data_IF_715731394789
#
_entry.id   IF_715731394789
#
_cell.length_a   1.000
_cell.length_b   1.000
_cell.length_c   1.000
_cell.angle_alpha   90.00
_cell.angle_beta   90.00
_cell.angle_gamma   90.00
#
_symmetry.space_group_name_H-M   'P 1'
#
loop_
_entity.id
_entity.type
_entity.pdbx_description
1 polymer ?
#
# COMPACT_ATOMS: atom_id res chain seq x y z
N UNK A 1 0.62 -7.69 2.53
CA UNK A 1 1.26 -6.81 3.38
C UNK A 1 2.57 -6.25 2.71
N UNK A 2 3.09 -4.93 2.96
CA UNK A 2 3.80 -4.42 2.47
C UNK A 2 4.63 -3.79 3.42
N UNK A 3 5.64 -3.50 3.00
CA UNK A 3 7.29 -3.01 3.48
C UNK A 3 7.89 -2.24 3.76
N UNK A 4 8.45 -1.06 4.55
CA UNK A 4 9.12 0.12 4.53
C UNK A 4 10.24 -0.10 3.39
N UNK A 5 10.96 -0.77 2.87
CA UNK A 5 11.98 -1.34 1.80
C UNK A 5 11.52 -1.65 0.61
N UNK A 6 9.93 -1.84 0.27
CA UNK A 6 9.27 -2.20 -0.60
C UNK A 6 9.08 -3.89 -1.49
N UNK A 7 9.15 -4.20 -0.06
CA UNK A 7 8.73 -5.93 -0.49
C UNK A 7 6.96 -5.89 -0.02
N UNK A 8 6.57 -6.78 -0.83
CA UNK A 8 4.82 -7.14 -0.49
C UNK A 8 4.80 -8.92 0.13
N UNK A 9 3.68 -9.28 0.31
CA UNK A 9 3.37 -10.42 0.77
C UNK A 9 2.17 -10.60 0.11
N UNK A 10 1.18 -11.16 -0.54
CA UNK A 10 0.51 -11.54 -0.73
C UNK A 10 -0.11 -12.84 -0.58
N UNK A 11 -1.17 -12.98 0.76
CA UNK A 11 -1.63 -14.47 0.94
C UNK A 11 -3.05 -14.58 1.27
N UNK A 12 -3.60 -15.60 0.85
CA UNK A 12 -4.82 -16.33 1.80
C UNK A 12 -5.42 -15.66 3.06
N UNK A 13 -6.31 -15.22 3.93
CA UNK A 13 -6.67 -14.89 4.87
C UNK A 13 -7.69 -16.17 5.24
N UNK A 14 -7.64 -17.20 5.10
CA UNK A 14 -8.22 -18.27 5.84
C UNK A 14 -7.73 -19.39 6.71
N UNK A 15 -8.53 -20.24 7.32
CA UNK A 15 -8.44 -21.26 8.48
C UNK A 15 -7.07 -21.24 8.24
N UNK A 16 -6.72 -22.25 7.07
CA UNK A 16 -5.40 -22.94 7.19
C UNK A 16 -4.08 -21.73 7.09
N UNK A 17 -4.21 -20.63 6.35
CA UNK A 17 -3.27 -19.89 6.70
C UNK A 17 -3.26 -18.89 7.90
N UNK A 18 -4.41 -18.35 8.47
CA UNK A 18 -4.62 -18.00 9.77
C UNK A 18 -5.73 -18.20 10.60
N UNK A 19 -5.49 -19.12 11.08
CA UNK A 19 -6.50 -19.83 11.83
C UNK A 19 -7.20 -19.04 13.38
N UNK A 20 -8.36 -19.40 13.77
CA UNK A 20 -8.82 -18.49 14.68
C UNK A 20 -7.95 -18.68 16.01
N UNK A 21 -7.52 -17.63 16.87
CA UNK A 21 -6.87 -17.75 18.34
C UNK A 21 -7.95 -17.31 18.93
N UNK A 22 -7.69 -17.24 20.35
CA UNK A 22 -8.22 -17.06 21.71
C UNK A 22 -7.57 -15.58 21.70
N UNK A 23 -8.14 -14.55 22.27
CA UNK A 23 -7.73 -12.99 22.36
C UNK A 23 -6.44 -13.01 23.09
N UNK A 24 -5.41 -14.09 23.64
CA UNK A 24 -4.19 -14.44 24.90
C UNK A 24 -3.36 -14.94 23.76
N UNK A 25 -3.62 -15.27 22.21
CA UNK A 25 -2.38 -15.79 21.93
C UNK A 25 -1.76 -14.52 20.91
N UNK A 26 -0.38 -15.29 20.87
CA UNK A 26 0.95 -14.45 20.24
C UNK A 26 -0.10 -14.15 18.61
N UNK A 27 -0.45 -14.89 18.16
CA UNK A 27 -0.96 -15.15 16.69
C UNK A 27 0.46 -15.68 15.87
N UNK A 28 0.68 -15.02 14.61
CA UNK A 28 1.32 -16.03 13.57
C UNK A 28 2.26 -15.14 12.67
N UNK A 29 3.49 -15.38 12.39
CA UNK A 29 4.17 -14.34 11.59
C UNK A 29 3.76 -13.54 10.52
N UNK A 30 2.79 -12.89 10.19
CA UNK A 30 2.30 -12.75 8.32
C UNK A 30 3.74 -12.52 7.35
N UNK A 31 4.25 -11.49 7.95
CA UNK A 31 5.77 -11.56 6.99
C UNK A 31 7.12 -11.33 7.77
N UNK A 32 7.89 -12.28 6.99
CA UNK A 32 9.92 -11.65 7.15
C UNK A 32 10.54 -10.78 6.87
N UNK A 33 11.01 -9.76 7.79
CA UNK A 33 11.76 -8.69 7.20
C UNK A 33 13.21 -8.92 6.66
N UNK A 34 13.95 -8.61 5.92
CA UNK A 34 15.52 -7.91 5.85
C UNK A 34 15.73 -7.23 7.01
N UNK A 35 17.11 -7.03 7.16
CA UNK A 35 17.38 -6.35 8.10
C UNK A 35 17.08 -4.50 8.03
N UNK A 36 16.76 -3.78 8.84
CA UNK A 36 16.31 -3.14 9.18
C UNK A 36 15.29 -2.71 8.43
N UNK A 37 14.42 -3.39 7.36
CA UNK A 37 12.85 -3.26 7.18
C UNK A 37 11.56 -3.84 8.34
N UNK A 38 10.71 -3.09 8.20
CA UNK A 38 9.15 -3.26 9.13
C UNK A 38 8.05 -3.12 8.22
N UNK A 39 7.08 -4.08 8.91
CA UNK A 39 5.91 -3.70 8.25
C UNK A 39 5.84 -1.84 8.09
N UNK A 40 5.49 -1.62 6.62
CA UNK A 40 4.46 -0.06 6.56
C UNK A 40 2.86 -0.63 6.21
N UNK A 41 2.40 -1.32 5.82
CA UNK A 41 1.24 -1.42 5.42
C UNK A 41 0.39 -2.81 5.17
N UNK A 42 -1.02 -2.73 5.52
CA UNK A 42 -1.58 -3.97 5.39
C UNK A 42 -3.34 -3.47 4.84
N UNK A 43 -3.60 -3.90 3.52
CA UNK A 43 -4.48 -4.50 3.30
C UNK A 43 -5.58 -5.80 3.15
N UNK A 44 -6.88 -5.66 3.22
CA UNK A 44 -7.73 -6.77 2.85
C UNK A 44 -8.07 -6.71 1.90
N UNK A 45 -8.41 -7.73 1.03
CA UNK A 45 -8.98 -7.32 -0.57
C UNK A 45 -10.18 -9.13 -0.32
N UNK A 46 -11.28 -8.80 -1.07
CA UNK A 46 -12.38 -9.37 -1.26
C UNK A 46 -12.41 -10.21 -2.27
N UNK A 47 -12.45 -11.28 -2.32
CA UNK A 47 -12.86 -12.11 -3.37
C UNK A 47 -13.86 -12.05 -4.64
N UNK A 48 -14.52 -11.03 -4.32
CA UNK A 48 -15.26 -10.39 -5.40
C UNK A 48 -14.62 -8.79 -6.13
N UNK A 49 -13.57 -8.62 -5.00
CA UNK A 49 -13.19 -7.38 -5.90
C UNK A 49 -12.34 -7.84 -7.32
N UNK A 50 -12.32 -6.57 -8.40
CA UNK A 50 -11.83 -6.59 -9.60
C UNK A 50 -11.47 -5.29 -9.94
N UNK A 51 -10.07 -5.68 -10.73
CA UNK A 51 -9.54 -4.15 -11.50
C UNK A 51 -8.84 -3.39 -10.36
N UNK A 52 -8.64 -4.29 -9.20
CA UNK A 52 -7.52 -3.51 -8.10
C UNK A 52 -6.16 -3.29 -8.31
N UNK A 53 -5.64 -2.44 -7.81
CA UNK A 53 -4.05 -2.20 -7.68
C UNK A 53 -3.82 -2.12 -6.57
N UNK A 54 -2.41 -2.19 -6.15
CA UNK A 54 -1.89 -1.75 -5.50
C UNK A 54 -0.96 -0.42 -5.35
N UNK A 55 -1.13 0.29 -4.69
CA UNK A 55 -1.15 1.89 -5.10
C UNK A 55 0.35 1.77 -3.97
N UNK A 56 1.71 2.37 -4.28
CA UNK A 56 2.71 3.03 -3.45
C UNK A 56 3.34 4.30 -3.55
N UNK A 57 3.54 4.66 -2.31
CA UNK A 57 4.23 6.03 -2.43
C UNK A 57 5.37 6.78 -1.60
N UNK A 58 6.19 7.47 -1.78
CA UNK A 58 7.41 7.73 -1.19
C UNK A 58 7.52 8.67 -0.65
N UNK A 59 8.38 9.59 0.21
CA UNK A 59 8.43 10.42 0.85
C UNK A 59 8.78 11.51 -0.24
N UNK A 60 9.86 11.13 -1.12
CA UNK A 60 10.40 12.40 -1.86
C UNK A 60 8.90 12.59 -3.08
N UNK A 61 7.78 12.09 -2.97
CA UNK A 61 6.70 12.24 -3.53
C UNK A 61 6.61 11.60 -4.98
N UNK A 62 6.87 10.56 -5.29
CA UNK A 62 6.87 9.82 -6.23
C UNK A 62 5.86 8.08 -5.74
N UNK A 63 5.00 8.06 -6.92
CA UNK A 63 4.06 6.95 -6.71
C UNK A 63 3.72 6.33 -7.98
N UNK A 64 3.49 5.31 -7.56
CA UNK A 64 2.42 4.62 -8.97
C UNK A 64 1.39 3.57 -8.29
N UNK A 65 0.82 2.69 -9.36
CA UNK A 65 -0.19 2.13 -9.43
C UNK A 65 0.05 0.80 -10.11
N UNK A 66 -0.02 -0.36 -9.92
CA UNK A 66 -0.17 -1.63 -10.43
C UNK A 66 -0.87 -2.65 -9.91
N UNK A 67 -1.23 -3.32 -11.21
CA UNK A 67 -2.31 -4.53 -11.06
C UNK A 67 -2.19 -4.96 -9.91
N UNK A 68 -3.02 -5.47 -9.32
CA UNK A 68 -3.40 -6.25 -8.24
C UNK A 68 -2.28 -8.21 -8.32
N UNK A 69 -2.90 -8.38 -10.05
CA UNK A 69 -2.40 -9.60 -10.21
C UNK A 69 -0.64 -9.98 -10.60
N UNK A 70 -0.44 -8.87 -10.64
CA UNK A 70 0.79 -8.56 -10.75
C UNK A 70 2.02 -9.39 -9.03
N UNK A 71 0.76 -9.53 -8.14
CA UNK A 71 1.41 -10.36 -6.87
C UNK A 71 0.69 -10.73 -6.66
N UNK A 72 1.81 -11.98 -7.09
CA UNK A 72 1.00 -13.47 -6.75
C UNK A 72 0.71 -14.07 -5.66
N UNK A 73 -0.13 -14.94 -5.20
CA UNK A 73 -0.47 -15.47 -3.56
C UNK A 73 0.47 -16.38 -3.69
N UNK A 74 1.09 -16.26 -2.22
CA UNK A 74 2.47 -16.86 -1.35
C UNK A 74 1.97 -17.46 -0.26
N UNK A 75 2.48 -18.34 0.51
CA UNK A 75 2.44 -18.72 1.36
C UNK A 75 2.85 -17.25 2.58
N UNK A 76 2.01 -17.50 4.03
CA UNK A 76 2.47 -16.38 5.12
C UNK A 76 3.75 -16.41 5.34
N UNK A 77 4.50 -15.72 6.11
CA UNK A 77 5.54 -15.82 6.46
C UNK A 77 6.99 -15.95 5.47
N UNK A 78 6.45 -15.98 4.52
CA UNK A 78 7.57 -15.09 3.52
C UNK A 78 8.01 -13.79 3.55
N UNK A 79 9.02 -13.75 3.02
CA UNK A 79 10.06 -12.43 2.38
C UNK A 79 9.34 -11.36 1.90
N UNK A 80 8.28 -12.61 0.57
CA UNK A 80 7.51 -11.67 -0.27
C UNK A 80 8.48 -11.64 -1.47
N UNK A 81 7.66 -10.63 -2.49
CA UNK A 81 8.34 -10.00 -3.74
C UNK A 81 8.11 -8.59 -3.86
N UNK A 82 9.33 -7.78 -4.40
CA UNK A 82 9.41 -6.52 -4.72
C UNK A 82 7.76 -5.68 -4.79
N UNK A 83 7.05 -4.61 -4.28
CA UNK A 83 6.33 -4.00 -4.06
C UNK A 83 6.80 -2.37 -5.26
N UNK A 84 7.79 -2.17 -4.51
CA UNK A 84 8.67 -1.04 -5.79
C UNK A 84 10.02 -1.31 -5.38
N UNK A 85 10.68 -0.76 -6.31
CA UNK A 85 11.77 -0.34 -6.43
C UNK A 85 12.43 1.06 -5.51
N UNK A 86 12.81 1.21 -4.55
CA UNK A 86 13.15 1.81 -3.45
C UNK A 86 15.00 2.66 -3.35
N UNK A 87 15.05 3.96 -3.34
CA UNK A 87 16.42 4.26 -3.92
C UNK A 87 16.61 5.84 -2.97
N UNK A 88 17.73 5.87 -2.87
CA UNK A 88 17.80 7.51 -1.85
C UNK A 88 17.80 8.54 -2.50
N UNK A 89 17.66 8.54 -4.06
CA UNK A 89 17.20 10.00 -5.36
C UNK A 89 15.74 9.82 -4.93
N UNK A 90 14.81 9.03 -4.66
CA UNK A 90 13.36 8.87 -4.60
C UNK A 90 12.90 8.68 -3.43
N UNK A 91 13.50 8.48 -1.83
CA UNK A 91 13.11 8.26 -0.96
C UNK A 91 12.36 6.99 -0.71
N UNK A 92 12.27 6.49 0.69
CA UNK A 92 11.33 5.24 1.18
C UNK A 92 9.85 5.55 0.95
N UNK A 93 9.31 4.16 1.60
CA UNK A 93 8.03 4.01 1.65
C UNK A 93 7.24 4.71 2.00
N UNK A 94 6.38 5.62 2.25
CA UNK A 94 5.63 5.89 3.71
C UNK A 94 3.99 5.53 3.53
N UNK A 95 3.68 5.14 2.62
CA UNK A 95 2.12 4.40 2.34
C UNK A 95 1.89 3.60 1.06
N UNK A 96 1.21 2.98 1.29
CA UNK A 96 0.60 1.83 0.49
C UNK A 96 -0.67 1.08 0.64
N UNK A 97 -1.34 1.29 -0.50
CA UNK A 97 -3.12 1.31 -0.54
C UNK A 97 -3.37 0.00 -1.07
N UNK A 98 -4.61 -0.42 -1.21
CA UNK A 98 -5.39 -1.32 -2.54
C UNK A 98 -6.31 -0.21 -2.70
N UNK A 99 -5.92 0.33 -4.34
CA UNK A 99 -7.53 0.89 -4.69
C UNK A 99 -7.73 0.22 -5.90
N UNK A 100 -8.78 0.98 -6.42
CA UNK A 100 -9.35 1.07 -7.92
C UNK A 100 -9.11 2.35 -8.68
N UNK A 101 -9.62 2.18 -9.83
CA UNK A 101 -10.02 3.90 -10.80
C UNK A 101 -10.81 4.70 -10.13
N UNK A 102 -11.51 4.09 -9.44
CA UNK A 102 -12.67 4.97 -8.84
C UNK A 102 -12.47 5.83 -7.23
N UNK A 103 -11.09 5.43 -6.88
CA UNK A 103 -10.57 5.96 -5.59
C UNK A 103 -10.18 7.40 -5.71
N UNK A 104 -10.27 7.85 -5.30
CA UNK A 104 -9.66 8.93 -4.75
C UNK A 104 -8.24 9.08 -3.56
N UNK A 105 -7.63 9.79 -3.63
CA UNK A 105 -5.94 9.60 -3.04
C UNK A 105 -5.53 10.63 -2.03
N UNK A 106 -5.75 11.17 -1.13
CA UNK A 106 -4.91 11.87 -0.46
C UNK A 106 -3.66 11.54 -0.05
N UNK A 107 -2.75 13.15 -0.42
CA UNK A 107 -1.26 12.73 -0.34
C UNK A 107 -0.95 13.61 0.93
N UNK A 108 -0.54 13.88 1.84
CA UNK A 108 -0.55 14.95 3.07
C UNK A 108 1.59 14.86 3.19
N UNK A 109 1.57 15.85 3.31
CA UNK A 109 3.09 17.17 3.30
C UNK A 109 3.28 17.25 4.49
N UNK A 110 5.08 16.76 4.71
CA UNK A 110 5.29 17.76 6.34
C UNK A 110 5.15 19.43 6.55
N UNK A 111 4.52 20.04 5.23
CA UNK A 111 4.72 21.45 6.01
C UNK A 111 2.96 21.34 5.69
N UNK A 112 1.75 20.55 6.13
CA UNK A 112 0.51 20.31 6.32
C UNK A 112 -0.30 20.70 5.31
N UNK A 113 0.28 20.26 3.92
CA UNK A 113 -0.29 20.55 2.32
C UNK A 113 -1.09 19.03 2.59
N UNK A 114 -2.40 18.92 2.36
CA UNK A 114 -3.64 17.64 1.29
C UNK A 114 -3.37 18.08 -0.17
N UNK A 115 -3.13 17.10 -1.33
CA UNK A 115 -3.55 17.02 -2.22
C UNK A 115 -4.24 15.94 -2.59
N UNK A 116 -5.10 16.12 -3.46
CA UNK A 116 -6.54 15.20 -3.90
C UNK A 116 -5.73 15.01 -5.25
N UNK A 117 -5.76 13.42 -5.89
CA UNK A 117 -5.53 13.06 -7.07
C UNK A 117 -6.48 11.61 -7.35
N UNK A 118 -7.14 11.50 -8.24
CA UNK A 118 -7.49 10.35 -8.81
C UNK A 118 -6.80 9.13 -9.11
N UNK A 119 -7.43 8.29 -8.84
CA UNK A 119 -6.14 7.26 -8.67
C UNK A 119 -6.40 6.92 -10.71
N UNK A 120 -7.47 7.45 -11.35
CA UNK A 120 -7.70 6.86 -12.08
C UNK A 120 -5.97 7.56 -13.03
N UNK A 121 -6.27 8.81 -13.02
CA UNK A 121 -4.61 9.82 -13.11
C UNK A 121 -3.78 9.46 -13.40
N UNK A 122 -3.57 8.41 -11.85
CA UNK A 122 -2.09 7.77 -11.90
C UNK A 122 -1.77 6.60 -12.81
N UNK A 123 -0.43 6.91 -13.52
CA UNK A 123 0.17 6.01 -14.49
C UNK A 123 0.02 4.19 -13.93
N UNK A 124 -0.05 3.81 -14.46
CA UNK A 124 -0.67 2.23 -14.11
C UNK A 124 0.76 1.69 -14.28
N UNK A 125 1.69 1.33 -13.53
CA UNK A 125 2.76 0.86 -14.28
C UNK A 125 3.55 -0.64 -13.09
N UNK A 126 4.21 -1.48 -14.27
CA UNK A 126 4.90 -2.56 -13.48
C UNK A 126 5.46 -2.65 -12.05
N UNK A 127 5.25 -3.66 -11.39
CA UNK A 127 5.21 -3.64 -10.06
C UNK A 127 6.75 -3.59 -9.85
N UNK A 128 7.97 -3.84 -10.36
CA UNK A 128 9.35 -3.41 -10.13
C UNK A 128 9.97 -2.26 -10.46
N UNK A 129 9.00 -1.40 -10.92
CA UNK A 129 9.25 0.24 -11.56
C UNK A 129 9.25 0.76 -10.14
N UNK A 130 10.19 2.48 -10.31
CA UNK A 130 10.07 3.28 -9.70
C UNK A 130 9.05 4.38 -9.30
N UNK A 131 7.99 3.79 -10.19
CA UNK A 131 6.96 4.57 -9.95
C UNK A 131 7.13 6.46 -10.76
N UNK A 132 6.42 7.08 -10.78
CA UNK A 132 6.40 8.59 -11.26
C UNK A 132 6.36 9.51 -10.19
N UNK A 133 6.40 11.27 -10.48
CA UNK A 133 6.29 11.60 -10.02
C UNK A 133 5.01 12.08 -9.17
N UNK A 134 3.90 11.98 -8.26
CA UNK A 134 2.83 12.12 -7.95
C UNK A 134 2.34 14.04 -6.97
N UNK A 135 3.15 14.00 -6.56
CA UNK A 135 3.61 15.63 -5.75
C UNK A 135 4.61 16.02 -6.40
N UNK A 136 5.14 17.67 -6.31
CA UNK A 136 6.03 18.38 -6.83
C UNK A 136 6.11 18.91 -5.22
N UNK A 137 7.25 18.36 -4.29
CA UNK A 137 8.08 18.94 -3.35
C UNK A 137 8.42 19.95 -3.39
N UNK A 138 8.34 20.77 -2.36
CA UNK A 138 9.24 22.12 -1.89
C UNK A 138 10.53 21.95 -1.62
N UNK A 139 11.39 22.11 -1.62
CA UNK A 139 12.68 22.49 -0.86
C UNK A 139 12.68 21.92 0.59
N UNK A 140 13.07 20.64 1.11
CA UNK A 140 13.04 20.27 2.59
C UNK A 140 11.62 19.85 2.74
N UNK A 141 10.41 19.67 1.76
CA UNK A 141 9.23 18.84 1.75
C UNK A 141 9.15 17.68 1.57
N UNK A 142 8.48 16.94 2.50
CA UNK A 142 8.30 15.50 2.31
C UNK A 142 7.19 14.92 2.28
N UNK A 143 6.79 14.03 1.60
CA UNK A 143 5.55 12.99 1.64
C UNK A 143 5.47 12.45 2.96
N UNK A 144 4.66 12.43 3.79
CA UNK A 144 4.14 11.97 5.24
C UNK A 144 3.55 10.42 4.94
N UNK A 145 2.01 10.87 4.42
CA UNK A 145 1.61 9.56 4.33
C UNK A 145 0.14 9.57 3.12
N UNK A 146 0.12 9.16 2.60
CA UNK A 146 -1.17 8.89 1.59
C UNK A 146 -2.23 8.08 2.38
N UNK A 147 -3.28 8.13 1.97
CA UNK A 147 -4.65 7.38 2.54
C UNK A 147 -5.88 7.76 1.27
N UNK A 148 -7.07 6.85 1.55
CA UNK A 148 -8.15 6.81 0.57
C UNK A 148 -8.83 7.88 1.00
N UNK A 149 -9.41 8.89 0.05
CA UNK A 149 -10.82 9.30 0.64
C UNK A 149 -11.75 8.68 1.09
N UNK A 150 -12.50 8.69 2.17
CA UNK A 150 -13.21 8.02 2.98
C UNK A 150 -14.55 8.35 2.06
N UNK A 151 -15.20 9.40 1.43
CA UNK A 151 -16.79 9.21 1.08
C UNK A 151 -17.49 8.50 0.59
N UNK A 152 -17.25 7.36 0.68
CA UNK A 152 -17.91 6.00 0.43
C UNK A 152 -17.95 5.11 1.62
N UNK A 153 -17.90 5.90 2.75
CA UNK A 153 -18.64 5.33 4.14
C UNK A 153 -19.83 5.82 4.07
N UNK A 154 -20.65 4.96 4.55
CA UNK A 154 -21.76 5.45 5.37
C UNK A 154 -23.14 6.27 4.90
N UNK A 155 -24.01 5.58 4.00
CA UNK A 155 -24.98 5.07 4.42
C UNK A 155 -25.76 3.92 4.89
N UNK A 156 -25.52 4.47 6.15
CA UNK A 156 -26.16 3.81 7.17
C UNK A 156 -27.42 4.52 7.79
N UNK A 157 -28.41 3.50 6.73
CA UNK A 157 -29.27 3.77 6.84
C UNK A 157 -29.83 3.23 8.70
N UNK A 158 -30.48 4.48 9.24
CA UNK A 158 -30.78 4.20 10.69
C UNK A 158 -32.37 3.41 10.49
N UNK A 159 -32.12 2.14 11.42
CA UNK A 159 -33.21 1.15 11.49
C UNK A 159 -34.50 2.35 12.30
#
# INVERSE_FOLDING_TARGET
LVSRKGMSLRFSANNDSIRSMGRSATGVIGMKFRAGDELLAMARVGGSDKNLFVFTATDGGFGKKSPLDEYRIQNRGGIGIKAAKVNEDRGGLVGALVISDKDEILAITSNGSVMRTDAAEIRQTGRDSMGVRLVNLDEGVTLLSVTKNGEDADTVTPA
#
